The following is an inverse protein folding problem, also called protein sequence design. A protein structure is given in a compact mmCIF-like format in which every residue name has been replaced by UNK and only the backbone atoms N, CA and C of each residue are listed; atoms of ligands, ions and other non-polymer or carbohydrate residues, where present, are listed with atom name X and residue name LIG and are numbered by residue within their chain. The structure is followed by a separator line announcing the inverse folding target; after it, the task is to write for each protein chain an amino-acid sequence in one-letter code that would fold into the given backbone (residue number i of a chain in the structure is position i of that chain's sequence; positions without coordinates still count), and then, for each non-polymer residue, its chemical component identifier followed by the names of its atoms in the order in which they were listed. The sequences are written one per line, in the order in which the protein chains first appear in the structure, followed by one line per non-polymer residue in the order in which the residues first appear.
data_IF_209731491643
#
_entry.id   IF_209731491643
#
_cell.length_a   1.000
_cell.length_b   1.000
_cell.length_c   1.000
_cell.angle_alpha   90.00
_cell.angle_beta   90.00
_cell.angle_gamma   90.00
#
_symmetry.space_group_name_H-M   'P 1'
#
loop_
_entity.id
_entity.type
_entity.pdbx_description
1 polymer ?
#
# COMPACT_ATOMS: atom_id res chain seq x y z
N UNK A 1 -32.53 68.74 9.83
CA UNK A 1 -33.27 66.79 9.65
C UNK A 1 -32.09 65.98 8.75
N UNK A 2 -30.57 65.56 8.76
CA UNK A 2 -29.74 64.92 8.52
C UNK A 2 -30.06 63.52 8.56
N UNK A 3 -30.41 62.59 7.72
CA UNK A 3 -30.67 61.52 7.32
C UNK A 3 -29.03 60.61 6.93
N UNK A 4 -28.34 60.19 7.94
CA UNK A 4 -27.18 59.74 7.50
C UNK A 4 -27.43 58.25 7.41
N UNK A 5 -27.44 57.53 6.11
CA UNK A 5 -27.50 56.36 5.52
C UNK A 5 -25.72 55.51 5.94
N UNK A 6 -26.15 54.54 6.59
CA UNK A 6 -24.76 53.74 6.71
C UNK A 6 -24.97 52.64 5.97
N UNK A 7 -24.28 52.65 4.51
CA UNK A 7 -23.34 51.92 3.75
C UNK A 7 -23.10 50.18 4.56
N UNK A 8 -23.63 49.18 4.89
CA UNK A 8 -22.94 48.49 5.60
C UNK A 8 -22.08 47.31 3.87
N UNK A 9 -21.29 47.17 3.59
CA UNK A 9 -20.16 46.57 2.83
C UNK A 9 -20.06 44.99 3.40
N UNK A 10 -21.14 44.27 2.91
CA UNK A 10 -21.14 42.89 3.17
C UNK A 10 -19.71 42.22 3.02
N UNK A 11 -18.60 42.10 3.35
CA UNK A 11 -17.44 41.19 2.80
C UNK A 11 -18.09 39.49 2.55
N UNK A 12 -18.24 39.06 1.02
CA UNK A 12 -18.21 37.62 1.46
C UNK A 12 -16.99 37.16 0.98
N UNK A 13 -16.88 36.46 2.08
CA UNK A 13 -15.49 35.38 2.38
C UNK A 13 -15.86 34.10 1.03
N UNK A 14 -15.31 34.43 0.08
CA UNK A 14 -15.37 32.95 -0.34
C UNK A 14 -14.28 32.35 -0.30
N UNK A 15 -14.32 31.06 0.68
CA UNK A 15 -13.85 29.99 1.21
C UNK A 15 -13.23 29.06 0.10
N UNK A 16 -12.75 29.06 -1.33
CA UNK A 16 -12.61 28.05 -2.08
C UNK A 16 -11.72 27.10 -1.41
N UNK A 17 -12.90 25.88 -1.54
CA UNK A 17 -12.63 24.32 -1.32
C UNK A 17 -11.72 24.09 -2.43
N UNK A 18 -10.56 23.83 -1.47
CA UNK A 18 -9.04 23.46 -2.69
C UNK A 18 -9.03 21.88 -2.02
N UNK A 19 -10.17 21.15 -3.12
CA UNK A 19 -10.37 19.93 -3.48
C UNK A 19 -9.03 19.08 -3.54
N UNK A 20 -8.47 18.64 -2.92
CA UNK A 20 -7.06 17.95 -3.70
C UNK A 20 -7.43 16.81 -4.13
N UNK A 21 -6.79 16.51 -5.17
CA UNK A 21 -7.25 14.92 -6.03
C UNK A 21 -6.85 14.26 -5.15
N UNK A 22 -7.76 13.61 -4.10
CA UNK A 22 -7.06 12.24 -3.32
C UNK A 22 -7.09 10.63 -4.82
N UNK A 23 -5.67 10.55 -4.40
CA UNK A 23 -5.18 9.42 -5.04
C UNK A 23 -5.92 8.33 -4.73
N UNK A 24 -6.83 7.50 -5.49
CA UNK A 24 -7.94 7.03 -5.97
C UNK A 24 -6.93 5.79 -5.26
N UNK A 25 -7.78 5.32 -4.14
CA UNK A 25 -7.57 4.23 -3.37
C UNK A 25 -7.48 2.93 -4.22
N UNK A 26 -6.94 1.88 -4.45
CA UNK A 26 -6.98 0.70 -5.44
C UNK A 26 -8.23 -0.07 -4.67
N UNK A 27 -8.57 -0.93 -5.40
CA UNK A 27 -9.74 -1.98 -5.45
C UNK A 27 -9.21 -2.72 -5.32
N UNK A 28 -9.88 -3.26 -3.58
CA UNK A 28 -9.54 -3.96 -3.08
C UNK A 28 -10.17 -5.66 -3.68
N UNK A 29 -11.67 -4.95 -3.68
CA UNK A 29 -12.21 -6.67 -4.76
C UNK A 29 -11.41 -6.74 -5.77
N UNK A 30 -10.93 -6.06 -6.76
CA UNK A 30 -10.10 -6.41 -8.13
C UNK A 30 -8.72 -6.81 -7.55
N UNK A 31 -8.20 -6.15 -6.71
CA UNK A 31 -6.66 -6.86 -5.84
C UNK A 31 -7.12 -8.35 -5.38
N UNK A 32 -8.16 -8.91 -4.94
CA UNK A 32 -8.51 -9.99 -4.28
C UNK A 32 -8.55 -11.32 -5.65
N UNK A 33 -8.91 -10.63 -7.14
CA UNK A 33 -8.82 -11.48 -8.39
C UNK A 33 -7.46 -11.79 -8.86
N UNK A 34 -6.57 -10.99 -8.70
CA UNK A 34 -5.00 -11.00 -9.13
C UNK A 34 -4.12 -11.49 -8.00
N UNK A 35 -4.77 -11.41 -6.36
CA UNK A 35 -3.62 -11.96 -5.93
C UNK A 35 -3.59 -13.71 -5.71
N UNK A 36 -4.21 -14.44 -6.01
CA UNK A 36 -4.37 -15.63 -6.35
C UNK A 36 -3.58 -15.85 -7.03
N UNK A 37 -3.51 -15.85 -8.87
CA UNK A 37 -2.80 -15.01 -10.02
C UNK A 37 -1.49 -14.99 -9.95
N UNK A 38 -1.10 -14.03 -8.76
CA UNK A 38 0.44 -13.45 -9.22
C UNK A 38 1.59 -14.17 -7.45
N UNK A 39 0.35 -14.09 -6.56
CA UNK A 39 0.86 -14.26 -5.15
C UNK A 39 1.03 -15.13 -4.56
N UNK A 40 -0.88 -15.61 -5.00
CA UNK A 40 -1.39 -17.22 -4.14
C UNK A 40 0.01 -18.02 -4.28
N UNK A 41 0.68 -18.43 -4.97
CA UNK A 41 1.51 -19.62 -5.54
C UNK A 41 2.56 -19.53 -3.91
N UNK A 42 2.92 -18.76 -3.73
CA UNK A 42 3.92 -18.41 -2.66
C UNK A 42 3.56 -17.65 -1.36
N UNK A 43 2.54 -16.48 -1.35
CA UNK A 43 2.33 -16.01 -0.14
C UNK A 43 0.31 -16.36 0.42
N UNK A 44 0.49 -16.39 1.08
CA UNK A 44 -1.02 -16.15 2.26
C UNK A 44 -1.38 -14.90 2.74
N UNK A 45 -2.81 -15.24 2.52
CA UNK A 45 -3.55 -14.07 3.59
C UNK A 45 -4.63 -14.81 3.98
N UNK A 46 -5.49 -13.69 5.10
CA UNK A 46 -6.65 -14.56 6.22
C UNK A 46 -6.29 -15.30 7.65
N UNK A 47 -7.15 -15.62 7.91
CA UNK A 47 -7.29 -16.34 9.48
C UNK A 47 -6.51 -17.28 9.24
N UNK A 48 -6.46 -18.34 8.00
CA UNK A 48 -5.41 -19.37 8.05
C UNK A 48 -4.64 -19.36 7.09
N UNK A 49 -3.83 -17.93 7.14
CA UNK A 49 -2.69 -18.01 6.86
C UNK A 49 -1.36 -18.62 7.05
N UNK A 50 -0.26 -19.07 6.60
CA UNK A 50 1.07 -19.85 6.76
C UNK A 50 2.09 -19.19 5.97
N UNK A 51 3.45 -19.26 6.21
CA UNK A 51 4.35 -19.20 5.87
C UNK A 51 4.22 -20.32 4.47
N UNK A 52 4.66 -20.21 3.41
CA UNK A 52 4.98 -21.61 2.62
C UNK A 52 6.28 -21.03 1.46
N UNK A 53 6.50 -20.61 -0.21
CA UNK A 53 7.55 -19.99 -0.56
C UNK A 53 7.71 -19.03 -0.20
N UNK A 54 6.73 -18.57 0.33
CA UNK A 54 7.22 -17.05 1.05
C UNK A 54 6.41 -16.74 2.32
N UNK A 55 7.10 -15.49 2.63
CA UNK A 55 5.94 -15.54 4.08
C UNK A 55 4.61 -14.97 3.70
N UNK A 56 3.39 -15.68 4.61
CA UNK A 56 2.22 -14.72 4.80
C UNK A 56 2.11 -12.99 4.75
N UNK A 57 1.20 -12.67 4.51
CA UNK A 57 1.63 -11.27 3.91
C UNK A 57 0.33 -10.54 5.37
N UNK A 58 -0.48 -11.05 6.20
CA UNK A 58 -1.28 -10.46 7.03
C UNK A 58 -0.47 -9.06 7.82
N UNK A 59 -0.88 -8.09 8.29
CA UNK A 59 -0.53 -6.88 7.90
C UNK A 59 1.18 -6.33 7.60
N UNK A 60 1.22 -6.93 6.33
CA UNK A 60 2.51 -6.11 6.07
C UNK A 60 2.43 -4.90 5.46
N UNK A 61 1.40 -3.93 5.78
CA UNK A 61 1.39 -2.61 5.79
C UNK A 61 2.13 -2.10 7.61
N UNK A 62 3.18 -1.47 7.13
CA UNK A 62 3.42 -1.02 8.68
C UNK A 62 4.73 -1.86 9.14
N UNK A 63 5.16 -3.04 8.86
CA UNK A 63 5.85 -4.36 9.09
C UNK A 63 7.00 -3.86 8.66
N UNK A 64 8.22 -4.52 9.70
CA UNK A 64 9.24 -4.35 9.20
C UNK A 64 9.78 -5.63 7.88
N UNK A 65 10.29 -5.09 7.13
CA UNK A 65 11.23 -6.38 6.11
C UNK A 65 11.99 -7.44 7.14
N UNK A 66 11.54 -8.35 6.47
CA UNK A 66 12.25 -9.82 7.35
C UNK A 66 11.75 -10.52 8.69
N UNK A 67 10.60 -9.73 9.03
CA UNK A 67 10.25 -9.70 10.82
C UNK A 67 8.73 -10.57 10.52
N UNK A 68 8.31 -11.42 9.43
CA UNK A 68 6.97 -12.21 9.91
C UNK A 68 7.83 -13.75 10.26
N UNK A 69 7.04 -14.14 11.57
CA UNK A 69 7.25 -15.43 12.12
C UNK A 69 6.87 -16.26 11.43
N UNK A 70 7.65 -17.38 12.07
CA UNK A 70 7.90 -18.87 11.34
C UNK A 70 8.66 -18.70 9.65
N UNK A 71 9.14 -17.85 9.18
CA UNK A 71 9.14 -17.56 7.71
C UNK A 71 10.61 -17.53 8.10
N UNK A 72 11.61 -18.19 7.32
CA UNK A 72 13.60 -17.83 7.06
C UNK A 72 13.81 -17.03 5.98
N UNK A 73 13.92 -15.96 6.11
CA UNK A 73 13.98 -14.79 5.20
C UNK A 73 15.85 -14.68 5.11
N UNK A 74 15.82 -14.53 3.61
CA UNK A 74 17.25 -13.93 3.23
C UNK A 74 17.77 -12.92 3.91
N UNK A 75 19.20 -12.81 4.33
CA UNK A 75 19.90 -11.63 4.79
C UNK A 75 19.84 -10.50 4.24
N UNK A 76 19.86 -10.50 2.69
CA UNK A 76 19.34 -9.19 1.92
C UNK A 76 18.17 -8.38 2.69
N UNK A 77 17.04 -9.69 3.02
CA UNK A 77 15.79 -9.12 3.38
C UNK A 77 15.82 -8.70 4.77
N UNK A 78 16.69 -9.15 5.76
CA UNK A 78 16.89 -8.97 7.06
C UNK A 78 17.62 -7.74 7.43
N UNK A 79 18.33 -7.35 6.27
CA UNK A 79 19.21 -6.05 6.65
C UNK A 79 18.52 -5.23 5.59
N UNK A 80 17.68 -5.23 4.61
CA UNK A 80 17.40 -3.99 4.06
C UNK A 80 16.80 -2.90 4.92
N UNK A 81 16.48 -3.03 6.09
CA UNK A 81 15.92 -1.51 6.59
C UNK A 81 14.89 -1.02 6.16
N UNK A 82 14.05 -1.66 5.15
CA UNK A 82 12.69 -1.37 4.85
C UNK A 82 11.73 -1.33 5.86
N UNK A 83 10.95 -0.61 6.05
CA UNK A 83 9.41 -0.75 6.84
C UNK A 83 8.52 -0.60 5.10
N UNK A 84 7.58 -1.87 5.49
CA UNK A 84 6.97 -2.01 4.25
C UNK A 84 5.10 -0.98 3.97
N UNK A 85 5.28 -0.12 3.65
CA UNK A 85 4.35 0.97 2.66
C UNK A 85 3.76 0.35 1.52
N UNK A 86 2.98 2.05 1.14
CA UNK A 86 2.42 1.85 -0.15
C UNK A 86 3.70 2.08 -0.95
N UNK A 87 4.12 2.89 -0.73
CA UNK A 87 5.54 3.63 -1.65
C UNK A 87 6.57 2.25 -1.48
N UNK A 88 6.94 1.93 -0.55
CA UNK A 88 7.97 0.68 -0.59
C UNK A 88 7.71 -0.56 -1.26
N UNK A 89 6.44 -0.88 -0.91
CA UNK A 89 5.71 -2.10 -1.88
C UNK A 89 5.49 -1.83 -3.05
N UNK A 90 5.25 -0.69 -3.51
CA UNK A 90 4.70 -0.50 -4.87
C UNK A 90 6.45 -0.73 -5.52
N UNK A 91 6.96 0.21 -4.88
CA UNK A 91 8.69 -0.11 -5.70
C UNK A 91 9.82 -1.38 -5.65
N UNK A 92 9.25 -2.14 -4.23
CA UNK A 92 9.66 -3.54 -4.49
C UNK A 92 8.86 -4.57 -5.53
N UNK A 93 7.58 -4.19 -5.89
CA UNK A 93 6.75 -5.07 -6.64
C UNK A 93 6.87 -4.72 -8.10
N UNK A 94 7.42 -3.50 -8.43
CA UNK A 94 7.95 -3.12 -9.74
C UNK A 94 9.10 -3.38 -10.13
N UNK A 95 10.10 -3.35 -8.81
CA UNK A 95 11.88 -4.16 -9.29
C UNK A 95 12.19 -5.02 -7.81
N UNK A 96 11.60 -5.65 -7.74
CA UNK A 96 12.53 -6.36 -6.24
C UNK A 96 13.89 -6.62 -6.07
N UNK A 97 14.34 -7.24 -7.01
CA UNK A 97 15.93 -7.05 -6.97
C UNK A 97 16.58 -6.16 -7.19
N UNK A 98 16.20 -4.76 -7.49
CA UNK A 98 17.00 -3.64 -7.67
C UNK A 98 16.23 -3.09 -6.58
N UNK A 99 15.37 -3.29 -5.77
CA UNK A 99 15.24 -2.29 -4.17
C UNK A 99 15.85 -3.73 -3.51
N UNK A 100 16.18 -4.97 -3.21
CA UNK A 100 16.52 -5.68 -2.10
C UNK A 100 16.94 -6.78 -3.35
N UNK A 101 18.63 -6.16 -3.37
CA UNK A 101 19.57 -7.59 -4.36
C UNK A 101 19.85 -8.61 -3.13
N UNK A 102 19.48 -9.68 -3.56
CA UNK A 102 19.54 -10.85 -2.67
C UNK A 102 18.52 -11.65 -2.38
N UNK A 103 17.31 -10.36 -2.68
CA UNK A 103 15.62 -11.17 -2.07
C UNK A 103 15.84 -12.60 -2.71
N UNK A 104 15.36 -13.35 -2.22
CA UNK A 104 14.99 -14.98 -2.28
C UNK A 104 13.42 -14.85 -3.10
N UNK A 105 12.52 -13.75 -3.21
CA UNK A 105 11.46 -13.73 -3.90
C UNK A 105 11.59 -13.70 -5.48
N UNK A 106 11.30 -15.04 -5.93
CA UNK A 106 11.35 -15.22 -7.81
C UNK A 106 9.67 -14.35 -8.50
N UNK A 107 10.20 -13.12 -8.49
CA UNK A 107 9.14 -12.58 -9.42
C UNK A 107 9.88 -11.41 -10.47
N UNK A 108 9.03 -11.51 -11.53
CA UNK A 108 9.57 -10.68 -13.02
C UNK A 108 9.58 -8.69 -12.39
N UNK A 109 8.46 -9.01 -11.31
CA UNK A 109 7.97 -7.37 -11.37
C UNK A 109 6.79 -7.39 -11.73
N UNK A 110 5.85 -6.04 -11.61
CA UNK A 110 4.54 -5.63 -12.02
C UNK A 110 5.06 -4.02 -12.54
N UNK A 111 4.46 -3.71 -14.02
CA UNK A 111 4.91 -2.75 -14.33
C UNK A 111 3.36 -1.81 -14.02
N UNK A 112 2.40 -2.29 -13.88
CA UNK A 112 0.57 -1.97 -14.34
C UNK A 112 0.48 -1.30 -12.51
N UNK A 113 0.85 0.23 -13.09
CA UNK A 113 0.11 0.76 -11.48
C UNK A 113 -1.40 0.57 -10.67
N UNK A 114 -1.80 0.59 -11.51
CA UNK A 114 -3.56 0.24 -10.77
C UNK A 114 -3.81 -1.42 -10.09
N UNK A 115 -3.01 -2.50 -11.24
CA UNK A 115 -3.32 -3.66 -10.43
C UNK A 115 -2.29 -3.70 -9.08
N UNK A 116 -0.89 -2.83 -9.11
CA UNK A 116 -0.16 -2.43 -7.91
C UNK A 116 -1.30 -1.89 -6.50
N UNK A 117 -2.05 -0.67 -7.52
CA UNK A 117 -2.59 0.03 -5.95
C UNK A 117 -3.87 -1.28 -5.35
N UNK A 118 -4.87 -1.97 -6.77
CA UNK A 118 -5.54 -2.76 -6.13
C UNK A 118 -5.07 -3.80 -5.59
N UNK A 119 -3.78 -4.75 -5.69
CA UNK A 119 -3.48 -5.48 -4.72
C UNK A 119 -2.81 -4.78 -3.56
N UNK A 120 -2.50 -3.92 -3.57
CA UNK A 120 -2.15 -3.23 -1.94
C UNK A 120 -3.70 -2.68 -0.88
N UNK A 121 -4.38 -2.26 -1.66
CA UNK A 121 -5.91 -2.39 -0.94
C UNK A 121 -6.11 -3.26 -0.59
N UNK A 122 -6.00 -4.70 -0.90
CA UNK A 122 -6.49 -5.88 -0.77
C UNK A 122 -5.81 -5.95 0.23
N UNK A 123 -4.23 -6.00 0.23
CA UNK A 123 -3.57 -6.70 1.37
C UNK A 123 -3.93 -6.03 2.44
N UNK A 124 -3.85 -4.54 2.07
CA UNK A 124 -4.55 -3.61 3.46
C UNK A 124 -5.53 -4.18 4.26
N UNK A 125 -6.75 -4.82 3.77
CA UNK A 125 -7.48 -5.58 4.50
C UNK A 125 -7.13 -6.73 5.33
N UNK A 126 -5.98 -6.66 5.37
CA UNK A 126 -5.63 -8.10 6.59
C UNK A 126 -4.70 -7.42 7.27
N UNK A 127 -5.36 -7.57 8.21
CA UNK A 127 -4.67 -7.02 10.35
C UNK A 127 -3.83 -8.16 10.78
N UNK A 128 -2.77 -8.24 10.89
CA UNK A 128 -1.97 -8.95 11.92
C UNK A 128 -2.82 -9.57 12.72
N UNK A 129 -2.30 -10.74 13.00
CA UNK A 129 -3.12 -11.56 13.84
C UNK A 129 -2.99 -11.93 14.99
#
# INVERSE_FOLDING_TARGET
MKNTALLTLALILNAGLLSTPALAAGDAEAGGKIFPRLCGGCHQVGESARPGFGPQLNGIIGRPAGTSANYVYSDAMKNSGITWNRETLTAYLKDPKGVVPGTRMIFWGLSDEEKIDNLLAYLQSFTEQ
#
